data_IF_432693842140
#
_entry.id   IF_432693842140
#
_cell.length_a   1.000
_cell.length_b   1.000
_cell.length_c   1.000
_cell.angle_alpha   90.00
_cell.angle_beta   90.00
_cell.angle_gamma   90.00
#
_symmetry.space_group_name_H-M   'P 1'
#
loop_
_entity.id
_entity.type
_entity.pdbx_description
1 polymer ?
#
# COMPACT_ATOMS: atom_id res chain seq x y z
N UNK A 1 -2.39 -8.79 -21.30
CA UNK A 1 -3.87 -8.28 -20.18
C UNK A 1 -4.28 -8.99 -19.52
N UNK A 2 -4.32 -10.60 -20.28
CA UNK A 2 -5.65 -11.13 -19.53
C UNK A 2 -4.61 -11.63 -18.18
N UNK A 3 -3.85 -12.23 -18.30
CA UNK A 3 -2.82 -12.50 -16.69
C UNK A 3 -2.93 -11.36 -16.06
N UNK A 4 -2.71 -9.69 -16.63
CA UNK A 4 -2.96 -8.60 -15.64
C UNK A 4 -4.36 -8.85 -14.79
N UNK A 5 -4.94 -9.06 -15.59
CA UNK A 5 -6.63 -8.85 -14.60
C UNK A 5 -6.56 -10.06 -13.91
N UNK A 6 -6.08 -11.49 -13.86
CA UNK A 6 -5.51 -12.67 -13.13
C UNK A 6 -4.81 -12.28 -12.40
N UNK A 7 -4.02 -11.72 -12.45
CA UNK A 7 -2.52 -11.39 -11.03
C UNK A 7 -3.01 -10.18 -9.64
N UNK A 8 -4.30 -9.65 -10.40
CA UNK A 8 -4.24 -8.11 -9.88
C UNK A 8 -5.37 -6.88 -9.84
N UNK A 9 -6.11 -6.71 -8.84
CA UNK A 9 -7.40 -5.85 -8.91
C UNK A 9 -7.19 -4.28 -9.87
N UNK A 10 -5.89 -3.86 -9.77
CA UNK A 10 -5.14 -2.88 -10.68
C UNK A 10 -5.29 -3.16 -12.45
N UNK A 11 -4.59 -4.45 -12.14
CA UNK A 11 -4.32 -4.69 -13.72
C UNK A 11 -5.52 -5.29 -13.83
N UNK A 12 -7.04 -5.71 -13.51
CA UNK A 12 -8.18 -5.72 -14.02
C UNK A 12 -8.96 -4.51 -14.60
N UNK A 13 -8.42 -3.20 -13.42
CA UNK A 13 -9.22 -1.94 -14.24
C UNK A 13 -8.54 -1.54 -15.23
N UNK A 14 -7.04 -1.95 -15.31
CA UNK A 14 -6.28 -1.30 -16.52
C UNK A 14 -6.40 -1.43 -17.97
N UNK A 15 -6.77 -3.58 -17.79
CA UNK A 15 -6.83 -4.61 -18.90
C UNK A 15 -8.15 -3.92 -19.47
N UNK A 16 -9.25 -3.71 -18.28
CA UNK A 16 -10.51 -3.83 -18.73
C UNK A 16 -11.31 -2.65 -19.47
N UNK A 17 -10.62 -1.86 -18.52
CA UNK A 17 -10.67 -0.42 -19.24
C UNK A 17 -9.95 -0.01 -21.14
N UNK A 18 -8.84 -0.71 -21.12
CA UNK A 18 -7.97 -0.69 -22.31
C UNK A 18 -9.16 -1.21 -22.91
N UNK A 19 -9.17 -2.38 -22.92
CA UNK A 19 -10.33 -3.58 -23.45
C UNK A 19 -11.38 -2.56 -23.90
N UNK A 20 -12.32 -1.96 -22.87
CA UNK A 20 -13.17 -1.30 -23.08
C UNK A 20 -12.70 -0.19 -24.55
N UNK A 21 -12.59 0.99 -24.26
CA UNK A 21 -11.81 1.30 -24.97
C UNK A 21 -11.71 1.27 -26.74
N UNK A 22 -10.78 0.34 -26.36
CA UNK A 22 -10.55 -0.35 -28.03
C UNK A 22 -11.77 -0.70 -28.50
N UNK A 23 -12.66 -1.79 -27.72
CA UNK A 23 -13.97 -1.97 -28.66
C UNK A 23 -14.95 -0.85 -29.18
N UNK A 24 -14.94 0.08 -27.91
CA UNK A 24 -15.95 1.18 -28.46
C UNK A 24 -15.17 1.37 -29.64
N UNK A 25 -14.01 2.28 -29.76
CA UNK A 25 -13.32 2.44 -31.49
C UNK A 25 -13.36 1.38 -32.51
N UNK A 26 -13.60 -0.13 -31.81
CA UNK A 26 -13.86 -0.86 -32.89
C UNK A 26 -15.51 -0.44 -33.86
N UNK A 27 -16.05 -0.25 -33.32
CA UNK A 27 -17.98 -0.13 -33.06
C UNK A 27 -18.14 0.97 -33.89
N UNK A 28 -17.12 2.09 -33.61
CA UNK A 28 -17.23 3.54 -34.08
C UNK A 28 -17.00 3.17 -35.50
N UNK A 29 -15.70 2.58 -35.98
CA UNK A 29 -15.23 2.40 -36.54
C UNK A 29 -15.55 1.68 -37.71
N UNK A 30 -16.36 1.42 -38.82
CA UNK A 30 -17.53 0.01 -39.34
C UNK A 30 -16.39 -0.50 -40.30
N UNK A 31 -15.58 0.14 -40.91
CA UNK A 31 -14.66 -0.65 -41.26
C UNK A 31 -13.34 -1.93 -40.78
N UNK A 32 -13.34 -1.30 -39.31
CA UNK A 32 -12.23 -1.95 -38.78
C UNK A 32 -13.02 -3.23 -38.25
N UNK A 33 -14.11 -3.32 -37.80
CA UNK A 33 -14.91 -4.70 -37.85
C UNK A 33 -14.98 -5.54 -38.38
N UNK A 34 -14.99 -5.44 -39.94
CA UNK A 34 -14.80 -6.20 -41.25
C UNK A 34 -13.44 -6.84 -41.10
N UNK A 35 -12.70 -5.93 -41.11
CA UNK A 35 -10.71 -6.47 -41.45
C UNK A 35 -10.40 -6.86 -40.38
N UNK A 36 -10.62 -6.91 -38.90
CA UNK A 36 -10.19 -7.87 -37.59
C UNK A 36 -11.27 -8.46 -36.87
N UNK A 37 -12.12 -9.36 -37.19
CA UNK A 37 -13.14 -9.89 -36.37
C UNK A 37 -12.00 -10.73 -35.18
N UNK A 38 -11.33 -11.41 -35.21
CA UNK A 38 -10.34 -12.13 -34.11
C UNK A 38 -9.89 -10.99 -33.19
N UNK A 39 -8.91 -9.96 -33.44
CA UNK A 39 -9.04 -9.17 -32.64
C UNK A 39 -10.06 -8.64 -31.84
N UNK A 40 -11.31 -8.36 -32.36
CA UNK A 40 -12.39 -7.86 -31.91
C UNK A 40 -13.02 -8.67 -30.36
N UNK A 41 -13.19 -10.07 -31.12
CA UNK A 41 -13.35 -10.98 -30.17
C UNK A 41 -12.74 -11.68 -29.40
N UNK A 42 -11.20 -11.28 -29.37
CA UNK A 42 -10.45 -11.59 -27.94
C UNK A 42 -10.05 -10.18 -27.53
N UNK A 43 -10.68 -8.89 -27.21
CA UNK A 43 -10.99 -7.44 -26.92
C UNK A 43 -12.42 -8.11 -26.09
N UNK A 44 -13.39 -8.95 -26.32
CA UNK A 44 -14.46 -9.33 -26.04
C UNK A 44 -14.73 -10.05 -25.07
N UNK A 45 -13.67 -10.78 -25.42
CA UNK A 45 -13.41 -12.24 -24.42
C UNK A 45 -12.46 -11.35 -23.11
N UNK A 46 -11.59 -10.90 -23.47
CA UNK A 46 -11.21 -9.96 -22.29
C UNK A 46 -12.02 -9.05 -21.45
N UNK A 47 -12.63 -8.36 -22.11
CA UNK A 47 -13.93 -7.81 -21.36
C UNK A 47 -14.55 -8.71 -20.35
N UNK A 48 -15.36 -9.60 -21.33
CA UNK A 48 -15.75 -10.43 -20.27
C UNK A 48 -15.26 -11.11 -19.05
N UNK A 49 -14.07 -11.70 -19.48
CA UNK A 49 -13.01 -12.20 -18.16
C UNK A 49 -13.37 -10.91 -17.24
N UNK A 50 -12.82 -9.98 -17.61
CA UNK A 50 -12.59 -8.77 -16.74
C UNK A 50 -14.30 -8.49 -15.75
N UNK A 51 -15.34 -8.58 -16.15
CA UNK A 51 -16.61 -8.65 -16.05
C UNK A 51 -16.43 -9.37 -14.99
N UNK A 52 -16.44 -10.98 -14.66
CA UNK A 52 -16.24 -12.04 -14.07
C UNK A 52 -15.37 -12.03 -13.34
N UNK A 53 -14.52 -11.58 -13.85
CA UNK A 53 -13.22 -11.27 -12.43
C UNK A 53 -13.79 -10.38 -11.25
N UNK A 54 -14.39 -9.40 -11.92
CA UNK A 54 -14.77 -7.98 -11.13
C UNK A 54 -16.00 -8.51 -10.20
N UNK A 55 -16.73 -9.69 -10.75
CA UNK A 55 -17.88 -10.09 -9.73
C UNK A 55 -17.80 -10.77 -8.97
N UNK A 56 -16.53 -11.76 -9.14
CA UNK A 56 -15.98 -12.61 -8.07
C UNK A 56 -14.78 -11.83 -6.84
N UNK A 57 -14.28 -10.92 -7.64
CA UNK A 57 -13.78 -10.45 -6.15
C UNK A 57 -14.74 -9.15 -5.74
N UNK A 58 -15.63 -8.75 -5.80
CA UNK A 58 -16.18 -7.39 -5.33
C UNK A 58 -16.50 -7.81 -3.92
N UNK A 59 -16.59 -7.38 -3.47
CA UNK A 59 -16.13 -7.26 -1.24
C UNK A 59 -17.74 -7.68 -1.15
N UNK A 60 -17.70 -8.60 -0.56
CA UNK A 60 -18.72 -8.68 0.38
C UNK A 60 -19.71 -7.77 1.28
N UNK A 61 -20.87 -7.76 1.27
CA UNK A 61 -21.75 -6.54 2.17
C UNK A 61 -21.02 -6.06 3.52
N UNK A 62 -20.23 -7.28 4.34
CA UNK A 62 -19.95 -6.99 5.37
C UNK A 62 -18.26 -7.07 5.23
N UNK A 63 -17.77 -7.03 4.39
CA UNK A 63 -16.45 -7.62 4.09
C UNK A 63 -15.68 -5.35 4.32
N UNK A 64 -15.35 -5.65 5.34
CA UNK A 64 -14.09 -4.80 5.33
C UNK A 64 -13.05 -3.83 4.47
N UNK A 65 -13.52 -2.44 3.64
CA UNK A 65 -12.77 -2.61 2.78
C UNK A 65 -11.73 -0.99 2.54
N UNK A 66 -11.04 -0.90 3.31
CA UNK A 66 -9.97 -0.40 3.63
C UNK A 66 -10.40 1.37 4.55
N UNK A 67 -11.75 1.07 5.09
CA UNK A 67 -11.75 3.00 5.39
C UNK A 67 -12.33 3.25 6.85
N UNK A 68 -11.57 2.17 7.78
CA UNK A 68 -11.60 1.69 8.75
C UNK A 68 -9.92 1.50 9.64
N UNK A 69 -8.98 3.14 10.15
CA UNK A 69 -8.92 3.15 10.64
C UNK A 69 -7.68 1.55 11.75
N UNK A 70 -7.08 0.68 11.54
CA UNK A 70 -7.03 -0.04 12.52
C UNK A 70 -6.02 0.39 13.83
N UNK A 71 -5.63 1.88 13.68
CA UNK A 71 -5.68 2.23 14.99
C UNK A 71 -6.64 2.78 15.67
N UNK A 72 -7.64 2.64 14.69
CA UNK A 72 -9.31 3.29 15.59
C UNK A 72 -9.06 4.54 15.56
N UNK A 73 -7.88 5.75 15.19
CA UNK A 73 -7.76 6.80 15.89
C UNK A 73 -8.23 8.10 14.85
N UNK A 74 -7.98 7.78 12.98
CA UNK A 74 -8.23 8.54 11.74
C UNK A 74 -9.42 7.82 11.19
N UNK A 75 -10.38 9.40 10.49
CA UNK A 75 -11.59 8.77 10.25
C UNK A 75 -11.51 8.99 8.58
N UNK A 76 -11.70 8.25 7.75
CA UNK A 76 -11.68 8.48 6.27
C UNK A 76 -11.83 9.94 5.70
N UNK A 77 -10.87 10.80 5.12
CA UNK A 77 -11.15 11.48 4.25
C UNK A 77 -12.87 11.15 3.20
N UNK A 78 -13.88 12.39 2.95
CA UNK A 78 -14.82 11.93 2.45
C UNK A 78 -14.38 11.65 0.75
N UNK A 79 -15.32 10.88 -0.21
CA UNK A 79 -14.99 10.32 -1.40
C UNK A 79 -14.33 11.70 -2.54
N UNK A 80 -15.21 12.35 -1.98
CA UNK A 80 -15.17 13.51 -3.09
C UNK A 80 -13.41 14.47 -2.56
N UNK A 81 -12.98 14.22 -1.39
CA UNK A 81 -11.69 14.47 -1.11
C UNK A 81 -10.61 13.95 -1.64
N UNK A 82 -10.63 12.16 -1.86
CA UNK A 82 -10.21 11.25 -2.43
C UNK A 82 -10.23 11.03 -4.01
N UNK A 83 -11.21 11.47 -4.69
CA UNK A 83 -10.88 11.78 -5.93
C UNK A 83 -10.18 13.06 -6.29
N UNK A 84 -10.35 13.93 -5.64
CA UNK A 84 -9.02 15.47 -5.50
C UNK A 84 -8.13 15.27 -5.22
N UNK A 85 -7.46 14.46 -4.36
CA UNK A 85 -6.40 14.03 -4.09
C UNK A 85 -5.50 12.71 -5.25
N UNK A 86 -6.51 11.80 -5.68
CA UNK A 86 -6.41 10.88 -6.70
C UNK A 86 -5.99 11.93 -8.22
N UNK A 87 -6.72 12.74 -8.67
CA UNK A 87 -6.17 13.96 -9.28
C UNK A 87 -5.00 14.52 -9.39
N UNK A 88 -4.70 15.22 -7.93
CA UNK A 88 -4.19 16.72 -8.00
C UNK A 88 -2.47 16.10 -6.93
N UNK A 89 -2.65 14.91 -6.33
CA UNK A 89 -1.49 14.34 -5.61
C UNK A 89 -0.59 13.23 -6.06
N UNK A 90 -1.57 11.96 -6.56
CA UNK A 90 -0.92 10.71 -7.02
C UNK A 90 -0.27 10.98 -8.18
N UNK A 91 -0.22 11.51 -9.45
CA UNK A 91 0.71 12.34 -10.27
C UNK A 91 1.96 12.40 -10.22
N UNK A 92 1.52 13.82 -9.41
CA UNK A 92 2.67 14.15 -9.68
C UNK A 92 3.82 13.18 -8.09
N UNK A 93 3.18 12.77 -7.15
CA UNK A 93 4.20 12.14 -6.45
C UNK A 93 4.11 10.59 -6.97
N UNK A 94 3.74 10.52 -7.59
CA UNK A 94 4.06 8.99 -8.57
C UNK A 94 5.58 9.12 -9.05
N UNK A 95 5.86 10.57 -9.66
CA UNK A 95 6.63 10.95 -10.59
C UNK A 95 7.87 11.97 -9.73
N UNK A 96 7.57 13.07 -9.41
CA UNK A 96 8.18 14.27 -8.80
C UNK A 96 8.24 14.75 -7.32
N UNK A 97 7.19 14.41 -7.08
CA UNK A 97 7.26 14.95 -5.35
C UNK A 97 7.35 13.47 -4.67
N UNK A 98 7.74 14.23 -3.04
CA UNK A 98 7.73 13.35 -1.85
C UNK A 98 6.98 13.91 -0.91
N UNK A 99 6.04 13.99 -1.10
CA UNK A 99 5.11 14.63 -0.17
C UNK A 99 4.14 14.25 1.14
N UNK A 100 4.22 12.89 0.63
CA UNK A 100 3.33 11.93 1.12
C UNK A 100 3.87 10.52 1.80
N UNK A 101 4.12 10.27 2.83
CA UNK A 101 4.38 8.96 3.18
C UNK A 101 3.34 7.44 3.12
N UNK A 102 3.72 6.28 3.44
CA UNK A 102 3.49 5.35 2.67
C UNK A 102 1.92 5.10 4.35
N UNK A 103 1.17 5.63 3.48
CA UNK A 103 -0.32 5.86 4.15
C UNK A 103 -1.59 5.50 3.03
N UNK A 104 -3.00 5.02 3.30
CA UNK A 104 -3.39 4.60 2.47
C UNK A 104 -4.34 6.23 2.14
N UNK A 105 -4.99 6.44 1.45
CA UNK A 105 -5.32 7.51 0.45
C UNK A 105 -6.54 7.75 1.00
N UNK A 106 -7.37 6.70 1.49
CA UNK A 106 -8.16 7.29 2.57
C UNK A 106 -8.05 8.03 3.45
N UNK A 107 -7.08 8.05 4.14
CA UNK A 107 -6.75 8.73 5.00
C UNK A 107 -5.87 10.19 4.84
N UNK A 108 -6.02 10.39 3.49
CA UNK A 108 -4.87 11.45 3.12
C UNK A 108 -5.80 12.67 3.05
N UNK A 109 -6.01 13.96 4.13
CA UNK A 109 -6.28 14.66 3.82
C UNK A 109 -5.92 16.31 3.25
N UNK A 110 -6.72 17.14 3.11
CA UNK A 110 -6.21 18.28 2.39
C UNK A 110 -5.13 18.62 3.35
N UNK A 111 -3.95 18.85 2.89
CA UNK A 111 -2.69 19.73 3.25
C UNK A 111 -2.16 20.80 2.45
N UNK A 112 -1.18 21.93 3.41
CA UNK A 112 -1.00 22.98 2.27
C UNK A 112 0.18 22.46 1.16
N UNK A 113 0.58 21.14 1.42
CA UNK A 113 1.56 21.05 0.29
C UNK A 113 0.33 20.29 -0.86
N UNK A 114 -1.05 20.37 -1.00
CA UNK A 114 -1.19 19.69 -1.94
C UNK A 114 -1.64 21.06 -2.93
N UNK A 115 -1.14 22.53 -3.13
CA UNK A 115 -1.09 23.29 -3.97
C UNK A 115 0.19 22.93 -4.85
N UNK A 116 1.45 23.06 -3.68
CA UNK A 116 2.67 22.74 -4.71
C UNK A 116 2.61 21.31 -5.10
N UNK A 117 1.84 20.09 -4.63
CA UNK A 117 1.89 18.71 -5.56
C UNK A 117 0.98 18.81 -6.47
N UNK A 118 -0.37 19.99 -6.60
CA UNK A 118 -1.51 19.80 -7.63
C UNK A 118 -1.32 20.47 -8.50
N UNK A 119 -0.27 22.02 -8.50
CA UNK A 119 0.43 22.62 -9.50
C UNK A 119 1.15 21.68 -10.58
N UNK A 120 1.98 21.18 -10.08
CA UNK A 120 3.28 19.81 -10.68
C UNK A 120 2.40 18.62 -11.45
N UNK A 121 1.04 17.99 -10.57
CA UNK A 121 0.35 16.92 -11.37
C UNK A 121 -0.60 18.25 -12.59
N UNK A 122 -0.83 19.13 -12.42
CA UNK A 122 -1.43 19.98 -13.96
C UNK A 122 -0.45 20.11 -14.28
N UNK A 123 0.81 20.51 -14.32
CA UNK A 123 1.84 20.74 -15.29
C UNK A 123 2.32 19.40 -16.17
N UNK A 124 1.81 18.08 -15.61
CA UNK A 124 2.61 16.92 -15.93
C UNK A 124 1.17 16.00 -16.67
N UNK A 125 -0.40 16.75 -16.11
CA UNK A 125 -0.68 16.09 -16.78
C UNK A 125 -1.30 16.91 -18.58
N UNK A 126 -0.88 18.22 -18.42
CA UNK A 126 -1.19 19.34 -19.46
C UNK A 126 -0.34 18.32 -20.91
N UNK A 127 0.83 18.06 -20.85
CA UNK A 127 1.89 17.44 -21.65
C UNK A 127 1.27 16.08 -22.06
N UNK A 128 0.53 15.34 -21.34
CA UNK A 128 -0.05 14.32 -21.36
C UNK A 128 -0.95 14.08 -21.92
N UNK A 129 -1.89 14.89 -21.49
CA UNK A 129 -3.32 14.77 -22.39
C UNK A 129 -3.19 15.35 -23.91
N UNK A 130 -1.81 16.49 -23.69
CA UNK A 130 -2.13 16.59 -25.32
C UNK A 130 -1.63 16.32 -26.29
N UNK A 131 -0.32 15.22 -25.94
CA UNK A 131 -0.35 14.06 -27.04
C UNK A 131 -1.33 13.10 -27.18
N UNK A 132 -1.95 12.75 -25.79
CA UNK A 132 -3.00 11.53 -26.35
C UNK A 132 -4.18 12.13 -27.41
N UNK A 133 -4.76 13.51 -27.02
CA UNK A 133 -5.29 13.92 -27.64
C UNK A 133 -5.28 14.08 -28.97
N UNK A 134 -3.79 14.41 -29.61
CA UNK A 134 -3.17 14.49 -31.08
C UNK A 134 -3.15 13.09 -31.66
N UNK A 135 -3.07 12.22 -30.70
CA UNK A 135 -3.58 10.51 -31.04
C UNK A 135 -4.76 10.23 -30.95
N UNK A 136 -5.98 10.85 -31.05
CA UNK A 136 -6.97 10.52 -30.37
C UNK A 136 -7.21 9.08 -29.23
N UNK A 137 -6.03 9.35 -27.94
CA UNK A 137 -6.09 8.41 -27.24
C UNK A 137 -6.08 9.33 -25.59
N UNK A 138 -7.13 10.52 -26.22
CA UNK A 138 -7.48 11.26 -25.22
C UNK A 138 -8.00 10.40 -23.88
N UNK A 139 -9.07 9.91 -24.11
CA UNK A 139 -10.36 9.12 -23.83
C UNK A 139 -9.75 7.90 -23.42
N UNK A 140 -8.63 6.99 -23.78
CA UNK A 140 -8.17 5.99 -23.06
C UNK A 140 -7.49 6.31 -22.03
N UNK A 141 -6.60 7.42 -22.49
CA UNK A 141 -5.75 8.00 -20.77
C UNK A 141 -6.95 8.26 -19.06
N UNK A 142 -7.82 9.26 -20.17
CA UNK A 142 -8.65 9.69 -19.02
C UNK A 142 -9.43 9.19 -18.38
N UNK A 143 -10.55 8.72 -19.22
CA UNK A 143 -11.09 7.19 -18.61
C UNK A 143 -10.86 6.54 -17.77
N UNK A 144 -9.37 5.37 -18.54
CA UNK A 144 -9.23 4.45 -17.87
C UNK A 144 -8.40 4.79 -16.25
N UNK A 145 -7.68 6.06 -16.58
CA UNK A 145 -7.50 7.06 -14.74
C UNK A 145 -8.96 7.46 -14.19
N UNK A 146 -9.84 7.93 -14.44
CA UNK A 146 -11.32 7.96 -14.02
C UNK A 146 -11.77 7.04 -13.27
N UNK A 147 -11.69 5.54 -14.01
CA UNK A 147 -11.81 4.69 -13.48
C UNK A 147 -11.55 3.79 -11.98
N UNK A 148 -9.82 3.89 -12.48
CA UNK A 148 -8.62 4.02 -11.32
C UNK A 148 -8.89 4.69 -10.09
N UNK A 149 -9.41 5.78 -10.29
CA UNK A 149 -9.73 6.86 -9.47
C UNK A 149 -10.79 6.20 -8.15
N UNK A 150 -11.42 5.71 -8.83
CA UNK A 150 -13.05 5.42 -8.08
C UNK A 150 -12.35 3.86 -7.39
N UNK A 151 -11.43 2.92 -8.01
CA UNK A 151 -11.11 1.72 -7.71
C UNK A 151 -9.97 2.41 -6.28
N UNK A 152 -9.39 3.17 -6.26
CA UNK A 152 -8.08 3.84 -5.39
C UNK A 152 -8.87 4.47 -4.02
N UNK A 153 -10.26 5.10 -4.60
CA UNK A 153 -10.69 5.71 -3.53
C UNK A 153 -11.12 4.36 -2.02
N UNK A 154 -10.71 3.31 -2.59
CA UNK A 154 -11.14 2.12 -1.45
C UNK A 154 -9.78 1.66 -1.53
N UNK A 155 -8.97 1.21 -2.49
CA UNK A 155 -7.77 0.39 -2.09
C UNK A 155 -6.61 0.79 -2.42
N UNK A 156 -6.43 2.02 -2.42
CA UNK A 156 -4.87 2.09 -2.79
C UNK A 156 -3.85 2.89 -1.74
N UNK A 157 -3.17 2.04 -1.17
CA UNK A 157 -1.92 2.98 -0.55
C UNK A 157 -1.07 3.53 -1.65
N UNK A 158 -0.23 4.66 -0.86
CA UNK A 158 1.03 5.18 -1.47
C UNK A 158 1.96 4.31 -2.07
N UNK A 159 2.47 3.09 -1.36
CA UNK A 159 3.69 2.12 -1.59
C UNK A 159 2.31 2.10 -3.06
N UNK A 160 1.50 2.04 -3.60
CA UNK A 160 1.03 1.40 -4.61
C UNK A 160 1.48 2.40 -5.81
N UNK A 161 2.19 3.39 -5.72
CA UNK A 161 2.48 4.66 -6.32
C UNK A 161 3.17 3.90 -8.30
N UNK A 162 3.76 3.24 -8.02
CA UNK A 162 4.48 2.59 -9.23
C UNK A 162 3.75 1.77 -10.08
N UNK A 163 2.20 1.40 -9.70
CA UNK A 163 1.40 1.52 -10.59
C UNK A 163 0.65 2.23 -11.46
N UNK A 164 0.75 3.58 -10.97
CA UNK A 164 0.32 4.56 -11.66
C UNK A 164 1.52 5.28 -12.92
N UNK A 165 2.74 4.95 -12.25
CA UNK A 165 3.75 5.27 -13.24
C UNK A 165 3.82 4.25 -14.60
N UNK A 166 3.58 2.71 -14.17
CA UNK A 166 3.50 1.79 -15.31
C UNK A 166 2.18 2.34 -16.21
N UNK A 167 1.05 2.89 -15.66
CA UNK A 167 -0.06 3.36 -16.59
C UNK A 167 0.70 4.51 -17.21
N UNK A 168 0.82 5.19 -16.71
CA UNK A 168 1.00 6.32 -17.75
C UNK A 168 2.63 5.94 -18.85
N UNK A 169 3.07 5.30 -18.56
CA UNK A 169 4.32 4.54 -19.67
C UNK A 169 3.58 3.43 -20.52
N UNK A 170 2.63 3.20 -20.18
CA UNK A 170 1.94 2.23 -21.34
C UNK A 170 0.90 3.07 -21.73
N UNK A 171 0.45 4.08 -21.84
CA UNK A 171 -0.34 5.15 -22.58
C UNK A 171 0.68 5.71 -23.13
N UNK A 172 1.34 6.07 -22.65
CA UNK A 172 2.84 7.16 -23.86
C UNK A 172 3.22 6.11 -24.90
N UNK A 173 3.22 4.42 -24.44
CA UNK A 173 3.87 3.71 -25.40
C UNK A 173 3.35 3.48 -26.37
N UNK A 174 1.73 3.40 -26.08
CA UNK A 174 0.40 3.38 -27.07
C UNK A 174 0.13 4.92 -28.45
N UNK A 175 0.96 6.03 -27.48
CA UNK A 175 0.87 7.35 -28.41
C UNK A 175 1.88 7.14 -29.47
N UNK A 176 2.96 7.01 -28.52
CA UNK A 176 4.71 6.86 -29.60
C UNK A 176 4.43 6.15 -30.42
N UNK A 177 3.53 4.62 -30.69
CA UNK A 177 3.14 3.52 -31.41
C UNK A 177 2.42 4.48 -32.77
N UNK A 178 1.55 5.24 -32.17
CA UNK A 178 0.86 5.38 -33.48
C UNK A 178 1.60 6.94 -33.96
N UNK A 179 1.92 7.59 -33.71
CA UNK A 179 2.92 9.13 -33.71
C UNK A 179 4.06 9.40 -32.91
N UNK A 180 5.18 9.25 -33.13
CA UNK A 180 6.35 9.33 -32.07
C UNK A 180 6.01 10.70 -32.07
N UNK A 181 6.98 11.22 -30.72
CA UNK A 181 6.27 12.59 -30.26
C UNK A 181 7.31 13.30 -30.74
N UNK A 182 7.21 14.55 -31.39
CA UNK A 182 8.18 15.47 -32.49
C UNK A 182 7.66 16.69 -31.85
N UNK A 183 8.19 17.89 -32.71
CA UNK A 183 8.08 19.38 -32.25
C UNK A 183 6.73 19.73 -32.71
N UNK A 184 6.16 19.06 -33.56
CA UNK A 184 4.85 19.58 -33.59
C UNK A 184 3.19 18.94 -32.27
N UNK A 185 4.01 18.77 -31.65
CA UNK A 185 3.58 18.24 -30.36
C UNK A 185 3.80 19.39 -29.12
N UNK A 186 4.27 20.58 -29.58
CA UNK A 186 4.49 21.67 -28.65
C UNK A 186 3.26 22.85 -29.50
N UNK A 187 2.85 23.25 -28.48
CA UNK A 187 1.71 24.23 -28.27
C UNK A 187 2.24 25.04 -29.50
N UNK A 188 1.72 25.43 -30.45
CA UNK A 188 2.37 26.63 -31.21
C UNK A 188 2.74 27.99 -30.95
N UNK A 189 2.16 28.27 -29.97
CA UNK A 189 3.09 29.78 -29.07
C UNK A 189 4.26 29.42 -28.37
N UNK A 190 4.85 27.89 -28.15
CA UNK A 190 5.81 28.10 -27.72
C UNK A 190 6.78 28.11 -28.82
N UNK A 191 6.62 27.45 -29.68
CA UNK A 191 7.19 27.71 -30.96
C UNK A 191 7.43 29.00 -31.43
N UNK A 192 6.48 29.96 -31.71
CA UNK A 192 6.67 30.95 -31.54
C UNK A 192 7.87 32.18 -30.70
N UNK A 193 7.47 32.16 -29.32
CA UNK A 193 8.13 32.50 -28.27
C UNK A 193 9.63 31.61 -28.47
N UNK A 194 10.05 30.40 -28.95
CA UNK A 194 11.29 29.71 -29.18
C UNK A 194 11.90 30.95 -30.18
N UNK A 195 11.54 30.85 -31.27
CA UNK A 195 11.64 31.66 -32.51
C UNK A 195 12.22 32.81 -31.96
N UNK A 196 11.07 33.83 -31.36
CA UNK A 196 11.31 35.31 -30.93
C UNK A 196 12.64 35.04 -29.93
N UNK A 197 12.77 34.80 -29.13
CA UNK A 197 14.25 34.22 -28.09
C UNK A 197 15.27 33.90 -28.89
N UNK A 198 15.35 33.00 -30.02
CA UNK A 198 16.22 32.72 -30.91
C UNK A 198 16.84 33.96 -31.39
N UNK A 199 15.77 34.88 -32.18
CA UNK A 199 16.22 35.96 -32.94
C UNK A 199 16.65 36.94 -32.14
N UNK A 200 16.32 37.14 -31.20
CA UNK A 200 17.05 38.14 -30.38
C UNK A 200 18.49 37.94 -28.99
N UNK A 201 18.16 36.37 -28.83
CA UNK A 201 19.36 35.98 -28.30
C UNK A 201 20.93 36.26 -29.09
N UNK A 202 20.12 35.88 -30.62
CA UNK A 202 21.40 34.93 -31.56
C UNK A 202 21.40 34.00 -31.00
N UNK A 203 21.77 32.93 -32.06
CA UNK A 203 21.74 31.30 -32.69
C UNK A 203 22.70 30.66 -31.37
N UNK A 204 23.96 31.16 -31.16
CA UNK A 204 24.83 31.00 -30.48
C UNK A 204 24.07 30.65 -28.83
N UNK A 205 24.14 32.07 -28.37
CA UNK A 205 23.14 32.02 -26.90
C UNK A 205 22.30 31.46 -26.86
N UNK A 206 21.03 31.04 -27.33
CA UNK A 206 19.83 30.69 -28.20
C UNK A 206 20.00 29.01 -27.84
N UNK A 207 21.19 28.80 -28.18
CA UNK A 207 21.63 27.13 -28.05
C UNK A 207 22.34 26.53 -27.26
N UNK A 208 23.03 27.57 -26.63
CA UNK A 208 23.35 27.38 -24.97
C UNK A 208 22.30 27.34 -23.66
N UNK A 209 21.58 28.29 -24.06
CA UNK A 209 20.14 28.36 -22.95
C UNK A 209 19.27 27.08 -23.02
N UNK A 210 18.96 26.72 -24.20
CA UNK A 210 18.58 25.09 -24.69
C UNK A 210 19.03 24.14 -24.14
N UNK A 211 20.59 24.21 -24.36
CA UNK A 211 21.63 22.79 -23.79
C UNK A 211 21.52 22.97 -21.92
N UNK A 212 21.31 24.29 -21.15
CA UNK A 212 21.00 24.11 -20.14
C UNK A 212 19.83 23.98 -19.35
N UNK A 213 18.72 24.37 -19.87
CA UNK A 213 17.33 23.36 -19.88
C UNK A 213 17.05 22.58 -19.81
N UNK A 214 17.65 21.83 -20.84
CA UNK A 214 17.28 20.67 -20.88
C UNK A 214 18.21 19.78 -20.23
N UNK A 215 19.38 19.85 -19.81
CA UNK A 215 20.41 19.38 -18.61
C UNK A 215 19.39 19.50 -16.89
N UNK A 216 18.71 20.80 -16.98
CA UNK A 216 18.59 21.14 -15.51
C UNK A 216 16.92 19.91 -15.68
N UNK A 217 16.30 20.02 -17.00
CA UNK A 217 15.28 18.59 -17.69
C UNK A 217 15.85 17.81 -16.81
N UNK A 218 16.57 17.30 -17.30
CA UNK A 218 17.32 16.08 -17.46
C UNK A 218 17.93 15.55 -15.47
N UNK A 219 18.39 16.42 -15.08
CA UNK A 219 18.79 16.41 -13.39
C UNK A 219 17.03 16.25 -12.80
N UNK A 220 16.43 17.15 -13.04
CA UNK A 220 14.82 16.53 -12.52
C UNK A 220 14.23 15.31 -12.87
N UNK A 221 14.73 14.79 -14.19
CA UNK A 221 14.41 13.57 -14.08
C UNK A 221 15.19 12.26 -13.24
N UNK A 222 16.26 12.49 -13.34
CA UNK A 222 17.52 11.79 -12.41
C UNK A 222 17.01 11.49 -10.88
N UNK A 223 16.02 12.54 -10.39
CA UNK A 223 15.64 12.26 -8.84
C UNK A 223 14.78 10.96 -8.76
N UNK A 224 13.74 10.47 -9.99
CA UNK A 224 12.99 9.69 -10.02
C UNK A 224 13.96 8.22 -10.47
N UNK A 225 15.16 8.24 -10.73
CA UNK A 225 16.13 7.39 -11.64
C UNK A 225 16.93 7.32 -10.34
N UNK A 226 17.46 8.37 -9.53
CA UNK A 226 18.07 8.09 -7.87
C UNK A 226 17.14 7.06 -6.90
N UNK A 227 15.66 7.80 -6.81
CA UNK A 227 14.90 6.94 -5.84
C UNK A 227 14.93 5.42 -6.13
N UNK A 228 14.98 4.96 -7.36
CA UNK A 228 14.46 3.69 -7.90
C UNK A 228 16.31 3.10 -7.58
N UNK A 229 17.31 3.76 -7.81
CA UNK A 229 18.32 2.89 -7.21
C UNK A 229 18.82 2.96 -6.01
N UNK A 230 18.21 3.48 -5.01
CA UNK A 230 18.23 3.25 -3.86
C UNK A 230 17.23 2.67 -2.89
N UNK A 231 16.02 2.84 -3.76
CA UNK A 231 15.20 1.15 -3.20
C UNK A 231 15.77 0.31 -3.96
N UNK A 232 16.07 -0.06 -4.46
CA UNK A 232 16.86 -1.37 -5.59
C UNK A 232 18.12 -1.75 -4.34
N UNK A 233 18.79 -0.66 -4.31
CA UNK A 233 19.64 -1.32 -3.09
C UNK A 233 19.51 -1.73 -1.58
N UNK A 234 18.39 -1.06 -1.58
CA UNK A 234 17.98 -1.61 -0.09
C UNK A 234 16.98 -2.61 -0.32
N UNK A 235 16.62 -3.35 -1.09
CA UNK A 235 16.21 -4.27 -1.59
C UNK A 235 16.89 -5.06 -1.96
N UNK A 236 18.23 -5.21 -2.20
CA UNK A 236 19.05 -5.84 -2.38
C UNK A 236 19.95 -6.53 -1.01
N UNK A 237 20.13 -5.10 -0.15
CA UNK A 237 21.23 -5.43 0.93
C UNK A 237 20.37 -5.58 2.25
N UNK A 238 18.61 -5.47 2.20
CA UNK A 238 18.11 -5.96 2.99
C UNK A 238 16.69 -6.68 3.01
N UNK A 239 16.15 -7.01 4.47
CA UNK A 239 14.99 -7.39 4.36
C UNK A 239 14.00 -6.55 3.99
N UNK A 240 13.17 -7.06 3.10
CA UNK A 240 12.08 -6.35 3.16
C UNK A 240 11.16 -6.24 3.60
N UNK A 241 10.80 -7.74 3.85
CA UNK A 241 9.84 -8.23 4.80
C UNK A 241 10.63 -9.21 5.50
N UNK A 242 10.31 -9.40 6.96
CA UNK A 242 10.74 -9.86 8.12
C UNK A 242 10.51 -11.65 8.02
N UNK A 243 9.58 -11.75 6.88
CA UNK A 243 8.33 -13.20 6.75
C UNK A 243 9.64 -14.17 6.62
N UNK A 244 10.31 -14.33 6.14
CA UNK A 244 11.33 -15.18 6.08
C UNK A 244 12.76 -15.35 7.02
N UNK A 245 12.51 -14.45 7.35
CA UNK A 245 14.00 -14.82 8.63
C UNK A 245 13.15 -15.39 9.84
N UNK A 246 12.10 -14.46 9.68
CA UNK A 246 11.07 -15.46 10.94
C UNK A 246 10.84 -16.55 10.80
N UNK A 247 10.42 -16.67 9.86
CA UNK A 247 9.93 -18.58 9.38
C UNK A 247 11.07 -19.23 9.82
N UNK A 248 12.47 -18.92 9.08
CA UNK A 248 13.79 -19.51 8.93
C UNK A 248 14.28 -19.77 10.61
N UNK A 249 14.01 -18.61 11.58
CA UNK A 249 14.26 -18.62 13.09
C UNK A 249 13.53 -19.55 13.55
N UNK A 250 12.05 -19.95 13.39
CA UNK A 250 11.04 -20.78 13.60
C UNK A 250 11.57 -22.23 13.34
N UNK A 251 11.74 -22.21 12.16
CA UNK A 251 12.16 -23.97 11.44
C UNK A 251 13.70 -24.21 12.09
N UNK A 252 14.43 -23.50 12.04
CA UNK A 252 16.14 -23.72 12.62
C UNK A 252 16.09 -24.30 13.98
N UNK A 253 14.84 -23.62 14.65
CA UNK A 253 14.91 -24.35 16.19
C UNK A 253 14.30 -25.36 16.59
N UNK A 254 13.26 -25.50 15.70
CA UNK A 254 12.06 -26.08 15.42
C UNK A 254 11.30 -26.24 17.24
N UNK A 255 10.34 -25.01 16.57
CA UNK A 255 9.71 -23.90 17.31
C UNK A 255 8.17 -24.22 17.06
N UNK A 256 7.93 -25.00 16.07
CA UNK A 256 6.45 -25.07 15.55
C UNK A 256 5.63 -25.81 16.51
N UNK A 257 6.32 -26.43 17.58
CA UNK A 257 5.78 -27.31 18.75
C UNK A 257 4.75 -26.50 19.63
N UNK A 258 5.56 -25.11 19.89
CA UNK A 258 5.32 -24.25 21.32
C UNK A 258 4.08 -23.37 20.30
N UNK A 259 3.52 -22.72 21.33
CA UNK A 259 2.82 -21.92 21.70
C UNK A 259 2.59 -20.63 20.96
N UNK A 260 2.64 -19.74 19.72
CA UNK A 260 2.72 -19.09 19.73
C UNK A 260 1.21 -17.94 20.27
N UNK A 261 1.26 -16.77 20.45
CA UNK A 261 0.17 -16.19 20.91
C UNK A 261 1.05 -14.55 20.07
N UNK A 262 -0.10 -13.76 19.35
CA UNK A 262 -0.06 -12.92 18.54
C UNK A 262 -0.77 -11.67 19.19
N UNK A 263 -0.21 -10.42 19.44
CA UNK A 263 -0.66 -9.38 20.01
C UNK A 263 -1.91 -8.74 19.74
N UNK A 264 -2.76 -7.87 20.06
CA UNK A 264 -3.67 -7.52 19.30
C UNK A 264 -3.86 -5.92 20.38
N UNK A 265 -4.86 -5.55 19.94
CA UNK A 265 -5.22 -3.72 19.83
C UNK A 265 -6.08 -3.34 20.40
N UNK A 266 -5.76 -2.57 21.83
CA UNK A 266 -6.93 -1.51 22.70
C UNK A 266 -7.06 -0.39 21.87
N UNK A 267 -8.47 0.29 22.00
CA UNK A 267 -8.93 1.75 21.45
C UNK A 267 -9.61 1.91 22.18
N UNK A 268 -8.67 3.19 22.64
CA UNK A 268 -9.59 4.01 24.03
C UNK A 268 -10.67 5.05 22.71
N UNK A 269 -12.17 5.38 23.76
CA UNK A 269 -12.34 6.41 23.40
C UNK A 269 -12.31 7.44 22.92
N UNK A 270 -11.40 8.12 23.88
CA UNK A 270 -10.43 9.76 23.83
C UNK A 270 -10.02 9.84 21.73
N UNK A 271 -9.34 8.70 21.68
CA UNK A 271 -8.84 8.96 20.19
C UNK A 271 -9.62 8.05 19.59
N UNK A 272 -10.88 7.74 19.92
CA UNK A 272 -11.55 6.67 18.98
C UNK A 272 -12.19 7.46 17.56
N UNK A 273 -12.10 7.40 16.55
CA UNK A 273 -13.16 7.38 15.50
C UNK A 273 -14.52 7.48 15.56
N UNK A 274 -15.67 8.31 15.36
CA UNK A 274 -16.83 7.84 15.66
C UNK A 274 -17.44 6.58 15.63
N UNK A 275 -16.96 5.54 14.48
CA UNK A 275 -17.58 4.44 14.71
C UNK A 275 -17.31 3.33 15.53
N UNK A 276 -15.99 3.77 16.01
CA UNK A 276 -15.89 2.92 16.88
C UNK A 276 -15.78 4.14 18.22
N UNK A 277 -16.01 5.13 18.56
CA UNK A 277 -17.04 5.10 19.72
C UNK A 277 -18.42 4.62 19.74
N UNK A 278 -19.18 4.46 18.88
CA UNK A 278 -20.36 4.15 18.75
C UNK A 278 -20.18 2.52 19.40
N UNK A 279 -19.29 1.80 18.59
CA UNK A 279 -19.41 0.53 19.23
C UNK A 279 -18.71 0.78 20.70
N UNK A 280 -17.81 1.48 21.08
CA UNK A 280 -17.54 1.32 22.38
C UNK A 280 -18.94 1.77 23.44
N UNK A 281 -19.59 2.60 23.07
CA UNK A 281 -21.12 2.65 23.57
C UNK A 281 -22.03 1.39 23.73
N UNK A 282 -22.03 0.80 22.03
CA UNK A 282 -23.01 -0.41 22.08
C UNK A 282 -22.51 -1.42 23.44
N UNK A 283 -21.38 -0.98 23.95
CA UNK A 283 -20.78 -2.42 25.00
C UNK A 283 -19.87 -3.13 24.25
N UNK A 284 -18.65 -2.52 23.95
CA UNK A 284 -17.87 -3.03 23.32
C UNK A 284 -16.74 -2.98 24.55
N UNK A 285 -16.30 -4.91 24.43
CA UNK A 285 -15.31 -5.26 25.59
C UNK A 285 -14.36 -4.64 25.94
N UNK A 286 -13.87 -4.20 27.17
CA UNK A 286 -12.65 -3.77 27.36
C UNK A 286 -12.01 -4.31 29.04
N UNK A 287 -10.80 -4.97 29.24
CA UNK A 287 -10.29 -6.42 29.69
C UNK A 287 -10.00 -5.24 31.40
N UNK A 288 -9.48 -4.37 30.85
CA UNK A 288 -8.96 -3.75 32.12
C UNK A 288 -9.48 -2.00 32.33
N UNK A 289 -10.71 -1.69 31.55
CA UNK A 289 -11.07 -0.42 31.79
C UNK A 289 -12.13 -0.10 31.27
N UNK A 290 -13.08 0.95 31.58
CA UNK A 290 -13.82 1.29 30.97
C UNK A 290 -14.29 2.86 29.91
N UNK A 291 -14.60 2.55 29.04
CA UNK A 291 -14.79 3.57 27.87
C UNK A 291 -13.50 3.03 26.88
N UNK A 292 -13.45 1.72 26.29
CA UNK A 292 -12.02 0.95 25.49
C UNK A 292 -12.84 0.37 24.42
N UNK A 293 -12.44 -0.63 23.50
CA UNK A 293 -12.62 -1.86 22.98
C UNK A 293 -11.50 -2.38 23.03
N UNK A 294 -10.93 -3.97 23.13
CA UNK A 294 -10.21 -4.90 22.86
C UNK A 294 -10.54 -5.36 21.73
N UNK A 295 -10.02 -4.90 20.38
CA UNK A 295 -9.31 -5.58 19.33
C UNK A 295 -8.58 -6.98 19.38
N UNK A 296 -8.99 -8.39 20.10
CA UNK A 296 -8.25 -9.17 20.40
C UNK A 296 -7.84 -9.99 18.90
N UNK A 297 -8.47 -10.61 18.07
CA UNK A 297 -8.20 -11.06 17.25
C UNK A 297 -7.06 -10.58 16.21
N UNK A 298 -6.71 -9.05 16.50
CA UNK A 298 -5.69 -8.28 15.43
C UNK A 298 -4.66 -9.32 15.01
N UNK A 299 -3.62 -9.11 14.34
CA UNK A 299 -2.77 -10.06 14.55
C UNK A 299 -1.24 -9.46 14.51
N UNK A 300 -0.21 -9.02 14.82
CA UNK A 300 1.24 -8.62 14.56
C UNK A 300 1.22 -9.50 13.26
N UNK A 301 1.74 -8.22 12.14
CA UNK A 301 2.02 -8.73 10.72
C UNK A 301 2.59 -9.88 10.59
N UNK A 302 3.76 -10.13 11.55
CA UNK A 302 4.89 -10.41 11.30
C UNK A 302 4.75 -12.46 11.13
N UNK A 303 4.05 -12.61 12.31
CA UNK A 303 3.40 -14.36 12.15
C UNK A 303 2.68 -14.50 11.24
N UNK A 304 1.59 -13.53 10.73
CA UNK A 304 0.74 -13.94 9.28
C UNK A 304 1.38 -13.44 8.32
N UNK A 305 2.44 -12.63 8.26
CA UNK A 305 2.83 -12.78 6.79
C UNK A 305 4.46 -13.84 6.80
N UNK A 306 4.74 -14.69 7.81
CA UNK A 306 5.32 -16.02 8.07
C UNK A 306 4.26 -17.24 8.19
N UNK A 307 3.42 -16.92 8.61
CA UNK A 307 2.28 -18.53 8.31
C UNK A 307 2.52 -19.10 7.07
N UNK A 308 2.70 -18.36 5.85
CA UNK A 308 2.45 -19.43 4.79
C UNK A 308 3.89 -20.54 4.16
N UNK A 309 5.13 -20.42 5.45
CA UNK A 309 5.92 -21.21 5.06
C UNK A 309 5.73 -22.39 6.18
N UNK A 310 4.41 -22.84 7.13
CA UNK A 310 4.35 -23.64 7.69
C UNK A 310 2.91 -24.38 7.42
N UNK A 311 2.89 -25.72 7.53
CA UNK A 311 1.77 -26.88 7.12
C UNK A 311 0.47 -26.36 7.77
N UNK A 312 0.53 -25.68 9.29
CA UNK A 312 -0.57 -25.04 10.07
C UNK A 312 -0.63 -23.99 10.39
N UNK A 313 -1.23 -23.02 10.64
CA UNK A 313 -1.62 -21.91 11.83
C UNK A 313 -0.75 -21.93 12.75
N UNK A 314 0.55 -21.01 12.59
CA UNK A 314 1.63 -21.10 13.78
C UNK A 314 0.47 -20.57 15.28
N UNK A 315 -0.25 -19.20 14.88
CA UNK A 315 -1.12 -18.14 15.60
C UNK A 315 -2.02 -19.12 16.45
N UNK A 316 -1.70 -19.06 17.91
CA UNK A 316 -2.56 -20.17 18.63
C UNK A 316 -4.24 -19.22 18.71
N UNK A 317 -3.67 -17.93 18.82
CA UNK A 317 -4.65 -16.88 18.83
C UNK A 317 -5.69 -16.63 17.78
N UNK A 318 -5.10 -17.32 16.33
CA UNK A 318 -5.81 -16.83 15.02
C UNK A 318 -7.69 -17.27 15.28
N UNK A 319 -8.01 -16.12 14.87
CA UNK A 319 -9.68 -15.61 14.64
C UNK A 319 -10.43 -17.21 13.92
N UNK A 320 -10.91 -17.98 14.37
CA UNK A 320 -11.16 -19.13 13.51
C UNK A 320 -10.51 -19.84 13.29
N UNK A 321 -9.15 -20.11 13.59
CA UNK A 321 -7.48 -20.70 13.47
C UNK A 321 -7.82 -20.25 11.63
N UNK A 322 -7.72 -19.45 11.07
CA UNK A 322 -7.79 -18.39 10.24
C UNK A 322 -6.12 -17.83 9.99
N UNK A 323 -5.45 -18.48 8.64
CA UNK A 323 -3.67 -17.81 8.62
C UNK A 323 -4.11 -16.18 8.34
N UNK A 324 -4.60 -15.80 8.16
CA UNK A 324 -5.33 -13.98 7.57
C UNK A 324 -6.30 -13.48 9.00
N UNK A 325 -6.20 -12.28 8.59
CA UNK A 325 -6.47 -11.37 9.36
C UNK A 325 -8.38 -11.41 8.82
N UNK A 326 -9.06 -11.60 9.67
CA UNK A 326 -10.63 -11.48 8.98
C UNK A 326 -11.77 -10.47 9.97
N UNK A 327 -12.30 -9.66 9.49
CA UNK A 327 -12.63 -8.31 9.61
C UNK A 327 -14.24 -8.44 10.51
N UNK A 328 -14.84 -9.70 9.97
CA UNK A 328 -15.65 -10.47 11.10
C UNK A 328 -15.51 -9.85 12.60
N UNK A 329 -14.56 -10.54 13.31
CA UNK A 329 -14.17 -10.49 14.84
C UNK A 329 -14.26 -8.89 15.02
N UNK A 330 -14.08 -8.00 14.50
CA UNK A 330 -14.44 -6.42 14.61
C UNK A 330 -15.57 -6.48 14.81
N UNK A 331 -17.02 -6.67 14.27
CA UNK A 331 -18.12 -6.53 14.34
C UNK A 331 -19.06 -6.81 15.43
N UNK A 332 -18.28 -7.90 15.72
CA UNK A 332 -18.95 -8.70 17.16
C UNK A 332 -18.36 -7.60 18.68
N UNK A 333 -19.36 -7.17 19.39
CA UNK A 333 -18.34 -6.05 20.26
C UNK A 333 -17.89 -6.94 21.44
N UNK A 334 -18.45 -8.09 21.65
CA UNK A 334 -18.39 -9.28 22.95
C UNK A 334 -17.37 -10.30 22.44
N UNK A 335 -16.82 -10.60 21.10
CA UNK A 335 -16.02 -11.49 20.74
C UNK A 335 -14.82 -11.66 21.54
N UNK A 336 -14.32 -10.11 21.65
CA UNK A 336 -13.26 -9.89 22.72
C UNK A 336 -13.14 -10.65 23.90
N UNK A 337 -14.47 -10.46 24.88
CA UNK A 337 -14.44 -10.95 25.99
C UNK A 337 -14.24 -12.82 25.83
N UNK A 338 -14.97 -13.61 24.88
CA UNK A 338 -15.19 -15.03 24.85
C UNK A 338 -13.43 -15.14 24.87
N UNK A 339 -12.47 -14.57 23.44
CA UNK A 339 -11.30 -14.75 23.06
C UNK A 339 -10.68 -14.49 24.64
N UNK A 340 -10.55 -13.42 25.19
CA UNK A 340 -9.31 -13.30 26.62
C UNK A 340 -9.90 -14.27 28.01
N UNK A 341 -11.58 -14.73 27.76
CA UNK A 341 -11.39 -15.84 28.73
C UNK A 341 -10.64 -17.11 28.08
N UNK A 342 -10.96 -17.39 27.31
CA UNK A 342 -10.68 -18.77 26.33
C UNK A 342 -9.32 -18.79 26.79
N UNK A 343 -8.47 -17.19 26.39
CA UNK A 343 -6.58 -17.38 26.48
C UNK A 343 -6.22 -17.85 27.68
N UNK A 344 -6.60 -16.60 28.67
CA UNK A 344 -6.46 -16.54 29.99
C UNK A 344 -6.61 -18.32 30.37
N UNK A 345 -7.75 -19.43 30.64
CA UNK A 345 -7.64 -20.34 30.60
C UNK A 345 -6.96 -21.73 30.09
N UNK A 346 -6.00 -20.82 29.10
CA UNK A 346 -5.00 -21.78 28.58
C UNK A 346 -3.38 -21.62 29.45
N UNK A 347 -3.31 -20.49 30.12
CA UNK A 347 -2.02 -20.15 30.82
C UNK A 347 -0.90 -19.45 29.88
N UNK A 348 0.45 -19.23 30.50
CA UNK A 348 1.03 -18.82 29.55
C UNK A 348 1.49 -19.25 28.47
N UNK A 349 1.70 -18.38 27.08
CA UNK A 349 2.50 -19.08 25.79
C UNK A 349 4.28 -19.11 25.85
N UNK A 350 4.38 -19.99 25.15
CA UNK A 350 6.46 -19.81 25.29
C UNK A 350 6.22 -18.69 24.62
N UNK A 351 5.72 -18.31 23.41
CA UNK A 351 6.03 -17.19 21.97
C UNK A 351 5.15 -15.99 22.36
N UNK A 352 5.42 -14.69 21.85
CA UNK A 352 4.36 -13.74 22.08
C UNK A 352 5.24 -12.57 21.04
N UNK A 353 4.18 -12.28 20.05
CA UNK A 353 4.44 -11.56 18.80
C UNK A 353 3.72 -10.44 19.11
N UNK A 354 4.37 -9.26 19.67
CA UNK A 354 3.69 -8.11 19.63
C UNK A 354 4.83 -6.91 19.91
N UNK A 355 4.34 -5.70 19.44
CA UNK A 355 4.52 -4.35 20.08
C UNK A 355 4.85 -4.63 21.34
N UNK A 356 5.52 -4.29 22.52
CA UNK A 356 4.80 -4.08 23.64
C UNK A 356 3.91 -3.26 24.39
N UNK A 357 2.85 -4.01 24.41
CA UNK A 357 1.53 -3.29 25.10
C UNK A 357 1.65 -3.94 26.71
N UNK A 358 1.77 -2.96 27.70
CA UNK A 358 1.95 -3.63 29.10
C UNK A 358 0.11 -3.99 29.84
N UNK A 359 -0.63 -3.50 28.99
CA UNK A 359 -1.98 -4.10 29.00
C UNK A 359 -2.51 -5.77 28.74
N UNK A 360 -1.73 -6.27 27.96
CA UNK A 360 -1.95 -7.50 27.26
C UNK A 360 -1.61 -8.38 28.26
N UNK A 361 -0.50 -7.94 29.02
CA UNK A 361 0.07 -8.92 30.40
C UNK A 361 -0.69 -8.92 31.32
N UNK A 362 -1.16 -7.83 31.80
CA UNK A 362 -2.38 -7.48 32.75
C UNK A 362 -3.78 -8.28 32.52
N UNK A 363 -4.45 -8.19 31.40
CA UNK A 363 -5.29 -8.09 31.06
C UNK A 363 -5.43 -10.04 30.79
N UNK A 364 -4.34 -10.66 30.85
CA UNK A 364 -4.64 -12.30 30.86
C UNK A 364 -3.52 -12.41 32.07
N UNK A 365 -3.17 -11.90 33.11
CA UNK A 365 -2.39 -12.01 34.25
C UNK A 365 -1.77 -13.19 34.24
N UNK A 366 -0.52 -13.00 32.61
CA UNK A 366 0.80 -12.91 33.03
C UNK A 366 1.75 -12.50 33.44
N UNK A 367 2.63 -12.73 33.72
CA UNK A 367 3.80 -12.14 34.63
C UNK A 367 4.85 -11.62 33.28
N UNK A 368 5.19 -10.24 33.13
CA UNK A 368 5.82 -10.02 31.89
C UNK A 368 7.20 -10.52 32.06
N UNK A 369 7.79 -10.64 33.55
CA UNK A 369 9.12 -10.96 33.69
C UNK A 369 9.45 -12.54 33.58
N UNK A 370 8.51 -13.39 33.24
CA UNK A 370 8.70 -14.30 32.23
C UNK A 370 9.09 -14.61 31.22
N UNK A 371 9.15 -13.09 30.68
CA UNK A 371 9.98 -12.95 29.38
C UNK A 371 10.64 -12.63 29.14
N UNK A 372 11.97 -13.10 28.32
CA UNK A 372 12.80 -12.35 27.60
C UNK A 372 12.43 -11.40 26.02
N UNK A 373 12.57 -10.13 25.79
CA UNK A 373 12.83 -10.13 24.39
C UNK A 373 14.11 -10.72 23.62
N UNK A 374 13.54 -10.84 22.71
CA UNK A 374 14.67 -10.89 21.70
C UNK A 374 14.50 -10.04 20.13
N UNK A 375 15.29 -10.02 19.33
CA UNK A 375 15.63 -9.02 18.18
C UNK A 375 15.42 -10.32 17.14
N UNK A 376 14.56 -11.01 16.22
CA UNK A 376 15.04 -12.35 15.38
C UNK A 376 15.00 -11.13 14.15
N UNK A 377 14.79 -10.06 13.70
CA UNK A 377 15.68 -9.41 12.08
C UNK A 377 15.66 -7.85 12.53
N UNK A 378 16.35 -7.54 11.08
CA UNK A 378 16.46 -5.70 11.07
C UNK A 378 15.39 -5.87 9.64
N UNK A 379 14.16 -4.48 10.00
CA UNK A 379 13.99 -4.19 8.26
C UNK A 379 14.33 -3.27 8.14
N UNK A 380 14.08 -2.68 6.69
CA UNK A 380 14.60 -1.70 6.30
C UNK A 380 13.56 -1.45 5.18
N UNK A 381 12.97 -0.39 4.85
CA UNK A 381 11.69 -0.09 4.47
C UNK A 381 12.15 1.14 3.54
N UNK A 382 12.48 1.00 2.18
CA UNK A 382 12.84 2.23 1.08
C UNK A 382 11.59 3.08 1.31
N UNK A 383 11.45 4.65 1.25
CA UNK A 383 10.78 5.53 0.46
C UNK A 383 11.33 6.44 -0.23
N UNK A 384 10.99 6.35 -1.06
CA UNK A 384 11.85 7.18 -2.50
C UNK A 384 13.18 7.53 -2.18
N UNK A 385 13.80 8.70 -1.41
CA UNK A 385 15.42 9.06 -0.95
C UNK A 385 15.59 8.74 0.34
N UNK A 386 14.28 8.25 1.34
CA UNK A 386 14.45 7.94 2.84
C UNK A 386 14.55 5.96 2.97
N UNK A 387 14.77 5.62 4.08
CA UNK A 387 14.65 4.87 4.66
C UNK A 387 14.49 4.70 6.05
N UNK A 388 13.27 3.97 6.59
CA UNK A 388 12.79 3.74 7.82
C UNK A 388 13.89 2.34 8.07
N UNK A 389 14.35 2.27 9.44
CA UNK A 389 14.89 1.12 10.12
C UNK A 389 13.56 0.36 11.03
N UNK A 390 13.06 -0.50 11.20
CA UNK A 390 12.68 -1.73 12.22
C UNK A 390 13.00 -2.96 12.72
N UNK A 391 12.81 -3.45 13.69
CA UNK A 391 13.12 -4.82 13.95
C UNK A 391 12.47 -5.61 14.56
N UNK A 392 11.73 -6.45 14.17
CA UNK A 392 11.04 -7.56 14.31
C UNK A 392 11.88 -8.23 15.65
N UNK A 393 10.82 -8.18 17.36
CA UNK A 393 11.09 -8.27 17.97
C UNK A 393 9.94 -9.29 18.53
N UNK A 394 10.63 -10.02 19.56
CA UNK A 394 9.63 -11.21 19.81
C UNK A 394 9.48 -11.38 21.44
N UNK A 395 8.79 -11.94 22.42
CA UNK A 395 8.81 -12.45 23.53
C UNK A 395 8.95 -13.77 23.50
N UNK A 396 9.87 -14.26 24.79
CA UNK A 396 10.11 -15.65 24.44
C UNK A 396 9.79 -16.06 26.22
N UNK A 397 9.33 -16.91 26.47
CA UNK A 397 9.12 -17.28 27.96
C UNK A 397 10.69 -17.65 28.37
N UNK A 398 10.94 -17.58 29.61
CA UNK A 398 12.25 -17.44 30.12
C UNK A 398 12.85 -18.85 30.10
N UNK A 399 12.36 -20.21 30.61
CA UNK A 399 12.72 -21.47 30.72
C UNK A 399 13.01 -22.07 28.96
N UNK A 400 11.87 -21.40 27.80
CA UNK A 400 12.70 -21.73 26.18
C UNK A 400 13.40 -20.87 25.95
N UNK A 401 13.79 -19.76 26.76
CA UNK A 401 15.40 -19.07 25.88
C UNK A 401 16.51 -19.80 26.46
N UNK A 402 16.13 -19.81 27.72
CA UNK A 402 17.83 -20.72 28.43
C UNK A 402 17.43 -21.68 27.78
N UNK A 403 16.85 -23.16 27.87
CA UNK A 403 17.13 -24.15 27.08
C UNK A 403 16.60 -25.04 26.05
N UNK A 404 16.50 -23.38 25.30
CA UNK A 404 16.36 -24.48 23.63
C UNK A 404 16.95 -23.01 22.55
N UNK A 405 17.12 -21.70 23.35
CA UNK A 405 17.62 -20.89 22.30
C UNK A 405 18.93 -20.64 22.71
N UNK A 406 19.36 -20.70 23.80
CA UNK A 406 20.98 -20.96 24.16
C UNK A 406 21.42 -20.07 23.77
N UNK A 407 21.50 -18.71 23.47
CA UNK A 407 21.88 -17.72 22.89
C UNK A 407 22.19 -16.82 24.03
N UNK A 408 23.50 -16.21 23.89
CA UNK A 408 23.94 -15.25 24.76
C UNK A 408 23.17 -13.39 24.71
N UNK A 409 22.76 -13.17 26.01
CA UNK A 409 22.10 -11.85 25.74
C UNK A 409 22.16 -10.98 24.73
N UNK A 410 20.77 -10.35 24.05
CA UNK A 410 21.11 -9.63 22.91
C UNK A 410 21.37 -8.36 23.31
N UNK A 411 21.11 -7.51 24.46
CA UNK A 411 21.48 -6.46 24.79
C UNK A 411 20.62 -5.48 25.00
N UNK A 412 19.37 -5.62 24.59
CA UNK A 412 18.14 -4.53 23.90
C UNK A 412 17.39 -4.04 24.99
N UNK A 413 17.85 -2.89 25.07
CA UNK A 413 17.34 -2.01 26.40
C UNK A 413 15.87 -1.40 26.37
N UNK A 414 14.78 -1.86 27.25
CA UNK A 414 13.79 -1.70 27.30
C UNK A 414 13.35 -0.50 27.56
N UNK A 415 12.13 -0.25 26.66
CA UNK A 415 11.34 1.05 26.38
C UNK A 415 11.00 2.27 27.90
N UNK A 416 10.89 1.56 28.96
CA UNK A 416 10.93 1.66 29.94
C UNK A 416 11.84 2.28 31.00
N UNK A 417 13.06 2.05 29.91
CA UNK A 417 14.48 2.01 31.00
C UNK A 417 14.73 1.01 32.01
N UNK A 418 13.79 -0.37 32.12
CA UNK A 418 14.42 -0.88 33.05
C UNK A 418 15.46 -1.88 32.59
N UNK A 419 16.42 -2.26 33.45
CA UNK A 419 17.44 -3.36 33.48
C UNK A 419 16.96 -4.56 33.79
N UNK A 420 17.04 -5.50 33.69
CA UNK A 420 16.64 -6.81 33.70
C UNK A 420 17.37 -7.03 35.16
N UNK A 421 16.83 -7.48 36.50
CA UNK A 421 17.59 -8.22 37.48
C UNK A 421 18.17 -9.30 37.20
#
# INVERSE_FOLDING_TARGET
MMLLCLTSSYGLVIAGMFAANWVVRFVRQEHSLIRNRQRFAALLALLAAAVVILIDVMPAKDVYSGNFDISGMTQPAPLWMQICNSWLLLPAEALFTSTVSDTNLVFIGLSSTLLYTGTVSCLMWAPLIHISRRRHNAMLLLSSYTVMCLVFAQHFSMHHLGILLGFFIAVLAIDCDERRISTDDWPAWCITMADRFIGKLGARKARNYLITLKALALGAMLISVYWTINASICDIRYEYSSSRTVASFIKTNHLEQYRWMAGWTRINSTNASPDVKERINQGGYCADGKDCIDYTSWVSGTLVTADPYFKRTLMSNAYKGRSYISWEWCIDPYAGKQDIETWRSWGEPEFYDTIYQPFFFSALGYDRNDYTKIRIAETVTPWKDQRSRGSVEIYVRNDIYKNVLHSPDTGIAWPDGAKRR
#
